data_IF_841007808286
#
_entry.id   IF_841007808286
#
_cell.length_a   1.000
_cell.length_b   1.000
_cell.length_c   1.000
_cell.angle_alpha   90.00
_cell.angle_beta   90.00
_cell.angle_gamma   90.00
#
_symmetry.space_group_name_H-M   'P 1'
#
loop_
_entity.id
_entity.type
_entity.pdbx_description
1 polymer ?
#
# COMPACT_ATOMS: atom_id res chain seq x y z
N UNK A 1 9.18 -6.52 -6.19
CA UNK A 1 8.93 -4.85 -6.49
C UNK A 1 7.57 -4.85 -7.23
N UNK A 2 6.84 -3.82 -6.92
CA UNK A 2 5.30 -3.25 -7.60
C UNK A 2 5.89 -2.29 -7.81
N UNK A 3 5.09 -2.16 -9.47
CA UNK A 3 5.59 -1.05 -9.96
C UNK A 3 7.12 -0.58 -9.99
N UNK A 4 7.15 0.60 -9.97
CA UNK A 4 8.74 1.17 -9.93
C UNK A 4 9.37 2.07 -8.73
N UNK A 5 8.88 1.10 -7.75
CA UNK A 5 8.91 1.42 -6.26
C UNK A 5 9.87 0.03 -5.44
N UNK A 6 10.11 0.53 -4.49
CA UNK A 6 10.83 -0.57 -3.42
C UNK A 6 9.98 -1.24 -2.74
N UNK A 7 8.49 -0.75 -2.91
CA UNK A 7 7.37 -1.68 -1.92
C UNK A 7 7.21 -2.93 -3.06
N UNK A 8 7.02 -4.09 -2.43
CA UNK A 8 6.87 -5.35 -3.00
C UNK A 8 5.07 -5.38 -2.87
N UNK A 9 4.21 -4.10 -2.15
CA UNK A 9 2.76 -4.03 -1.90
C UNK A 9 2.64 -3.17 -1.32
N UNK A 10 1.40 -3.16 -0.38
CA UNK A 10 0.93 -2.35 1.10
C UNK A 10 0.19 -3.28 2.14
N UNK A 11 -0.03 -3.14 2.97
CA UNK A 11 -1.08 -3.13 3.88
C UNK A 11 -2.29 -1.77 4.07
N UNK A 12 -3.72 -2.84 4.42
CA UNK A 12 -4.82 -1.84 4.36
C UNK A 12 -4.93 -2.23 5.60
N UNK A 13 -5.53 -1.43 6.70
CA UNK A 13 -6.36 -1.79 7.76
C UNK A 13 -7.76 -0.90 8.03
N UNK A 14 -8.61 -1.29 8.55
CA UNK A 14 -10.27 -0.49 9.08
C UNK A 14 -9.82 0.85 9.34
N UNK A 15 -8.50 1.60 9.88
CA UNK A 15 -8.28 3.16 10.45
C UNK A 15 -7.50 3.58 8.95
N UNK A 16 -6.98 2.85 7.36
CA UNK A 16 -6.35 3.30 6.65
C UNK A 16 -6.69 4.61 6.70
N UNK A 17 -8.29 5.09 5.88
CA UNK A 17 -8.68 5.87 5.20
C UNK A 17 -8.94 6.85 6.22
N UNK A 18 -9.24 6.59 7.40
CA UNK A 18 -9.01 7.81 8.74
C UNK A 18 -7.69 8.59 8.79
N UNK A 19 -6.78 7.85 9.19
CA UNK A 19 -5.03 8.09 8.99
C UNK A 19 -4.85 9.12 7.68
N UNK A 20 -5.22 8.51 6.74
CA UNK A 20 -5.18 9.15 5.01
C UNK A 20 -5.76 10.53 5.94
N UNK A 21 -7.20 10.52 5.87
CA UNK A 21 -7.30 12.01 6.26
C UNK A 21 -6.80 13.02 6.87
N UNK A 22 -6.80 12.23 8.14
CA UNK A 22 -5.50 12.97 9.45
C UNK A 22 -4.10 13.22 8.66
N UNK A 23 -3.58 12.98 7.68
CA UNK A 23 -2.35 13.60 6.72
C UNK A 23 -2.43 14.30 5.81
N UNK A 24 -4.24 14.78 5.51
CA UNK A 24 -4.75 15.33 4.22
C UNK A 24 -4.41 14.96 3.25
N UNK A 25 -4.55 13.37 2.93
CA UNK A 25 -4.11 12.96 1.71
C UNK A 25 -5.32 12.24 0.74
N UNK A 26 -5.57 12.73 -0.08
CA UNK A 26 -7.08 12.44 -0.97
C UNK A 26 -6.74 11.05 -1.70
N UNK A 27 -7.25 9.90 -0.92
CA UNK A 27 -7.04 8.32 -1.15
C UNK A 27 -7.40 8.63 -3.09
N UNK A 28 -8.80 9.04 -3.15
CA UNK A 28 -9.67 8.83 -4.47
C UNK A 28 -8.99 9.74 -5.46
N UNK A 29 -7.96 10.88 -5.25
CA UNK A 29 -7.24 11.68 -6.23
C UNK A 29 -6.20 10.86 -6.46
N UNK A 30 -5.31 10.32 -5.28
CA UNK A 30 -3.85 9.80 -5.77
C UNK A 30 -4.48 7.98 -6.08
N UNK A 31 -5.61 7.61 -6.39
CA UNK A 31 -5.88 6.23 -7.37
C UNK A 31 -5.78 6.83 -8.19
N UNK A 32 -6.90 8.04 -8.92
CA UNK A 32 -7.17 8.33 -10.04
C UNK A 32 -5.59 8.99 -10.93
N UNK A 33 -4.85 9.38 -10.31
CA UNK A 33 -3.45 9.53 -10.47
C UNK A 33 -2.65 8.63 -10.85
N UNK A 34 -3.15 7.29 -10.52
CA UNK A 34 -2.16 5.68 -10.40
C UNK A 34 -0.53 6.59 -9.08
N UNK A 35 -0.86 6.98 -8.40
CA UNK A 35 -0.10 7.28 -7.08
C UNK A 35 -0.17 6.89 -5.91
N UNK A 36 -1.07 5.62 -6.09
CA UNK A 36 -0.78 4.56 -4.73
C UNK A 36 0.44 4.62 -3.92
N UNK A 37 1.72 4.09 -4.70
CA UNK A 37 3.02 4.06 -3.82
C UNK A 37 2.62 4.98 -3.03
N UNK A 38 2.92 6.73 -3.06
CA UNK A 38 2.94 7.81 -2.35
C UNK A 38 1.93 7.69 -1.45
N UNK A 39 0.17 7.26 -1.76
CA UNK A 39 -0.42 7.32 -0.83
C UNK A 39 0.10 6.15 0.57
N UNK A 40 0.98 4.96 0.12
CA UNK A 40 1.07 4.30 1.47
C UNK A 40 2.10 4.02 1.43
N UNK A 41 3.36 4.78 0.70
CA UNK A 41 4.58 5.35 1.52
C UNK A 41 4.20 6.42 3.04
N UNK A 42 3.62 7.39 2.20
CA UNK A 42 3.27 8.35 3.20
C UNK A 42 2.19 8.26 4.69
N UNK A 43 1.59 6.91 4.46
CA UNK A 43 1.22 6.25 5.61
C UNK A 43 1.80 5.26 6.24
N UNK A 44 3.23 4.90 5.98
CA UNK A 44 3.83 4.22 6.75
C UNK A 44 3.21 2.75 5.90
N UNK A 45 2.39 1.84 5.19
CA UNK A 45 1.47 1.37 5.04
C UNK A 45 2.22 0.40 3.97
N UNK A 46 3.24 1.19 2.91
CA UNK A 46 4.28 -0.16 2.18
C UNK A 46 4.68 -0.79 2.80
N UNK A 47 4.63 -2.39 2.35
CA UNK A 47 5.11 -3.49 2.10
C UNK A 47 6.40 -3.29 1.69
N UNK A 48 8.09 -3.80 2.17
CA UNK A 48 9.35 -3.64 1.50
C UNK A 48 9.91 -5.05 2.53
N UNK A 49 10.07 -5.61 1.08
CA UNK A 49 10.30 -6.94 1.66
C UNK A 49 12.20 -6.93 1.43
N UNK A 50 12.71 -6.18 0.12
CA UNK A 50 14.07 -6.46 -0.25
C UNK A 50 13.60 -7.77 -1.36
N UNK A 51 14.65 -8.14 -2.27
CA UNK A 51 14.55 -8.97 -2.89
C UNK A 51 14.52 -10.21 -2.51
N UNK A 52 13.51 -10.47 -3.13
CA UNK A 52 13.01 -12.41 -2.95
C UNK A 52 13.73 -13.40 -3.88
N UNK A 53 14.52 -12.56 -5.05
CA UNK A 53 15.32 -13.98 -5.21
C UNK A 53 14.08 -14.99 -6.61
N UNK A 54 12.90 -14.80 -6.46
CA UNK A 54 11.99 -15.06 -7.26
C UNK A 54 10.94 -14.53 -7.48
N UNK A 55 9.99 -14.66 -8.50
CA UNK A 55 8.67 -14.20 -9.38
C UNK A 55 7.87 -15.53 -9.19
N UNK A 56 6.59 -15.46 -8.67
CA UNK A 56 5.34 -16.39 -8.14
C UNK A 56 4.27 -15.55 -8.81
N UNK A 57 4.17 -14.04 -9.32
CA UNK A 57 3.09 -12.71 -9.14
C UNK A 57 2.78 -12.84 -8.22
N UNK A 58 1.07 -12.18 -7.33
CA UNK A 58 1.05 -11.47 -6.57
C UNK A 58 0.17 -12.43 -5.39
N UNK A 59 0.48 -12.09 -4.41
CA UNK A 59 -0.28 -12.68 -3.10
C UNK A 59 -1.06 -11.67 -2.52
N UNK A 60 -2.48 -12.18 -2.20
CA UNK A 60 -3.51 -11.08 -1.46
C UNK A 60 -3.81 -12.19 -0.38
N UNK A 61 -3.97 -11.31 1.03
CA UNK A 61 -4.43 -12.19 2.15
C UNK A 61 -5.36 -11.19 2.86
N UNK A 62 -6.37 -11.85 2.96
CA UNK A 62 -7.77 -10.94 3.88
C UNK A 62 -7.70 -11.61 4.87
N UNK A 63 -7.56 -10.87 6.40
CA UNK A 63 -7.65 -11.37 7.83
C UNK A 63 -8.82 -11.14 8.49
N UNK A 64 -9.78 -11.84 8.41
CA UNK A 64 -11.13 -11.39 9.13
C UNK A 64 -11.12 -11.70 10.83
N UNK A 65 -11.37 -11.14 11.84
CA UNK A 65 -11.02 -11.51 12.83
C UNK A 65 -11.88 -10.85 14.06
N UNK A 66 -12.35 -11.53 15.09
CA UNK A 66 -13.08 -11.24 16.30
C UNK A 66 -12.83 -9.90 16.95
#
# INVERSE_FOLDING_TARGET
MDGSSEAAGAFVTPDTLERARGLGLDARALLNRNDSGRFFARLGDALVTGPSGHNLNDFRALAIGW
#
